data_IF_522665403105
#
_entry.id   IF_522665403105
#
_cell.length_a   1.000
_cell.length_b   1.000
_cell.length_c   1.000
_cell.angle_alpha   90.00
_cell.angle_beta   90.00
_cell.angle_gamma   90.00
#
_symmetry.space_group_name_H-M   'P 1'
#
loop_
_entity.id
_entity.type
_entity.pdbx_description
1 polymer ?
#
# COMPACT_ATOMS: atom_id res chain seq x y z
N UNK A 1 -4.04 -13.84 -21.83
CA UNK A 1 -2.65 -13.15 -21.83
C UNK A 1 -2.84 -12.51 -20.28
N UNK A 2 -2.01 -13.47 -19.20
CA UNK A 2 -2.16 -12.52 -17.98
C UNK A 2 -1.63 -11.56 -17.42
N UNK A 3 -2.14 -11.04 -16.20
CA UNK A 3 -1.14 -9.63 -15.75
C UNK A 3 0.51 -9.78 -15.70
N UNK A 4 1.16 -9.00 -15.85
CA UNK A 4 2.51 -8.95 -15.63
C UNK A 4 3.62 -7.85 -15.62
N UNK A 5 4.74 -7.40 -15.19
CA UNK A 5 5.43 -6.30 -15.30
C UNK A 5 6.35 -6.66 -15.92
N UNK A 6 6.50 -5.36 -16.80
CA UNK A 6 7.91 -5.24 -17.71
C UNK A 6 8.57 -4.45 -16.83
N UNK A 7 10.29 -4.44 -17.59
CA UNK A 7 11.50 -4.21 -16.35
C UNK A 7 12.37 -3.75 -18.10
N UNK A 8 12.59 -2.35 -17.72
CA UNK A 8 13.66 -1.73 -18.77
C UNK A 8 14.58 -1.11 -17.42
N UNK A 9 15.76 -0.57 -18.25
CA UNK A 9 17.31 0.20 -17.67
C UNK A 9 17.41 1.17 -18.66
N UNK A 10 17.74 2.68 -18.22
CA UNK A 10 17.58 3.69 -18.85
C UNK A 10 19.00 3.66 -18.86
N UNK A 11 19.93 4.48 -19.90
CA UNK A 11 20.97 4.95 -19.76
C UNK A 11 21.75 5.60 -18.87
N UNK A 12 21.17 6.15 -17.34
CA UNK A 12 21.02 7.09 -16.73
C UNK A 12 21.29 5.67 -15.23
N UNK A 13 21.22 4.65 -15.65
CA UNK A 13 20.96 3.42 -14.67
C UNK A 13 19.56 3.20 -13.97
N UNK A 14 18.62 4.33 -14.40
CA UNK A 14 17.30 4.10 -13.99
C UNK A 14 16.35 2.42 -13.99
N UNK A 15 16.26 2.08 -13.49
CA UNK A 15 15.55 0.79 -14.01
C UNK A 15 13.97 1.14 -13.88
N UNK A 16 12.74 1.34 -14.22
CA UNK A 16 11.70 1.14 -14.88
C UNK A 16 11.15 -0.03 -14.53
N UNK A 17 10.25 -0.19 -13.38
CA UNK A 17 8.97 -0.95 -13.51
C UNK A 17 7.84 -1.27 -13.79
N UNK A 18 7.07 -1.52 -14.94
CA UNK A 18 5.53 -1.04 -14.63
C UNK A 18 4.96 -2.52 -14.59
N UNK A 19 3.80 -1.86 -13.95
CA UNK A 19 2.95 -2.97 -13.92
C UNK A 19 1.79 -2.72 -15.17
N UNK A 20 1.71 -4.13 -15.71
CA UNK A 20 0.78 -4.11 -16.68
C UNK A 20 -0.25 -5.30 -16.60
N UNK A 21 -1.94 -4.97 -15.91
CA UNK A 21 -2.54 -5.78 -15.69
C UNK A 21 -3.86 -5.16 -16.38
N UNK A 22 -4.29 -5.45 -17.22
CA UNK A 22 -5.46 -4.49 -17.70
C UNK A 22 -7.12 -4.70 -17.07
N UNK A 23 -7.97 -4.24 -17.05
CA UNK A 23 -8.28 -2.83 -16.71
C UNK A 23 -7.53 -2.08 -16.41
N UNK A 24 -6.79 -2.19 -14.99
CA UNK A 24 -6.96 -1.28 -13.81
C UNK A 24 -5.68 -1.61 -13.17
N UNK A 25 -4.94 -2.62 -13.59
CA UNK A 25 -3.35 -2.93 -12.90
C UNK A 25 -4.26 -3.61 -11.45
N UNK A 26 -4.47 -4.57 -10.98
CA UNK A 26 -4.88 -4.70 -10.04
C UNK A 26 -3.52 -5.81 -9.45
N UNK A 27 -3.61 -5.84 -8.47
CA UNK A 27 -2.20 -7.00 -8.27
C UNK A 27 -2.71 -8.16 -7.67
N UNK A 28 -2.96 -9.41 -8.40
CA UNK A 28 -3.17 -10.83 -8.30
C UNK A 28 -1.51 -11.82 -8.11
N UNK A 29 -1.23 -12.65 -7.93
CA UNK A 29 -0.46 -13.34 -6.77
C UNK A 29 0.64 -13.50 -8.44
N UNK A 30 0.11 -13.69 -9.92
CA UNK A 30 1.00 -13.83 -10.77
C UNK A 30 1.94 -11.89 -10.95
N UNK A 31 0.91 -10.93 -11.56
CA UNK A 31 1.38 -9.63 -11.06
C UNK A 31 2.70 -9.50 -9.49
N UNK A 32 2.47 -10.06 -8.59
CA UNK A 32 2.60 -9.81 -7.15
C UNK A 32 4.27 -10.24 -7.53
N UNK A 33 4.27 -11.35 -8.17
CA UNK A 33 5.55 -12.55 -8.19
C UNK A 33 6.40 -11.81 -9.47
N UNK A 34 6.02 -10.95 -10.19
CA UNK A 34 6.69 -10.66 -11.38
C UNK A 34 7.66 -9.52 -10.84
N UNK A 35 6.48 -8.46 -9.88
CA UNK A 35 7.01 -7.30 -9.49
C UNK A 35 8.01 -7.94 -8.52
N UNK A 36 7.86 -8.66 -7.82
CA UNK A 36 9.01 -8.93 -6.48
C UNK A 36 10.31 -9.53 -7.64
N UNK A 37 10.45 -10.33 -8.56
CA UNK A 37 11.54 -11.10 -9.43
C UNK A 37 12.05 -9.87 -10.16
N UNK A 38 11.12 -8.63 -10.78
CA UNK A 38 11.70 -7.46 -11.01
C UNK A 38 12.80 -6.89 -10.48
N UNK A 39 11.89 -6.57 -9.24
CA UNK A 39 12.72 -5.44 -8.28
C UNK A 39 13.99 -6.20 -7.43
N UNK A 40 14.05 -7.74 -7.20
CA UNK A 40 15.04 -8.12 -6.95
C UNK A 40 16.34 -8.16 -7.98
N UNK A 41 15.67 -8.54 -9.48
CA UNK A 41 16.68 -8.43 -10.30
C UNK A 41 17.24 -6.93 -10.28
N UNK A 42 16.42 -5.48 -10.50
CA UNK A 42 16.67 -4.70 -10.16
C UNK A 42 18.02 -4.09 -8.69
N UNK A 43 17.92 -4.85 -7.91
CA UNK A 43 18.90 -4.77 -6.63
C UNK A 43 20.03 -5.57 -6.58
N UNK A 44 20.17 -6.80 -7.74
CA UNK A 44 21.30 -7.32 -8.15
C UNK A 44 21.92 -6.51 -9.45
N UNK A 45 21.42 -6.42 -10.38
CA UNK A 45 22.41 -5.52 -11.56
C UNK A 45 22.96 -4.57 -10.55
N UNK A 46 24.47 -4.49 -11.41
CA UNK A 46 24.60 -3.51 -10.81
C UNK A 46 25.11 -1.85 -11.28
N UNK A 47 24.51 -2.36 -12.95
CA UNK A 47 24.01 -1.44 -13.94
C UNK A 47 22.69 -0.46 -13.76
N UNK A 48 22.03 -1.12 -12.12
CA UNK A 48 20.78 -0.45 -11.95
C UNK A 48 21.59 0.35 -10.49
N UNK A 49 20.89 1.52 -10.52
CA UNK A 49 21.53 2.51 -9.26
C UNK A 49 19.90 2.89 -8.75
N UNK A 50 18.82 3.14 -9.47
CA UNK A 50 17.76 3.48 -8.67
C UNK A 50 16.60 2.53 -9.94
N UNK A 51 15.64 2.63 -8.55
CA UNK A 51 13.68 2.38 -9.11
C UNK A 51 13.12 3.00 -9.49
N UNK A 52 12.13 2.71 -10.03
CA UNK A 52 11.01 3.77 -10.98
C UNK A 52 10.08 2.50 -10.84
N UNK A 53 9.14 2.50 -9.86
CA UNK A 53 8.21 1.93 -10.45
C UNK A 53 6.25 2.47 -10.74
N UNK A 54 5.67 2.11 -12.06
CA UNK A 54 4.65 2.86 -12.28
C UNK A 54 3.81 1.62 -13.09
N UNK A 55 2.23 2.20 -13.56
CA UNK A 55 1.71 1.38 -13.74
C UNK A 55 1.31 2.25 -15.37
N UNK A 56 1.16 1.02 -16.32
CA UNK A 56 1.00 1.12 -17.61
C UNK A 56 -0.63 1.66 -17.51
N UNK A 57 -0.57 2.40 -19.13
CA UNK A 57 -2.28 2.89 -19.52
C UNK A 57 -2.91 3.57 -18.89
N UNK A 58 -2.03 4.94 -18.04
CA UNK A 58 -2.50 5.48 -17.40
C UNK A 58 -3.13 5.53 -16.20
N UNK A 59 -2.80 4.36 -14.81
CA UNK A 59 -3.33 3.79 -14.04
C UNK A 59 -2.08 3.40 -13.32
N UNK A 60 -1.89 3.32 -12.21
CA UNK A 60 -0.77 3.16 -11.08
C UNK A 60 -1.40 1.77 -11.02
N UNK A 61 -2.57 1.12 -10.16
CA UNK A 61 -3.19 0.18 -9.68
C UNK A 61 -4.65 0.49 -8.71
N UNK A 62 -5.75 -0.21 -9.05
CA UNK A 62 -6.33 -0.48 -8.28
C UNK A 62 -6.42 -1.26 -6.62
N UNK A 63 -4.80 -1.93 -6.60
CA UNK A 63 -4.74 -2.83 -5.19
C UNK A 63 -4.96 -4.19 -5.57
N UNK A 64 -5.39 -4.76 -4.76
CA UNK A 64 -5.24 -6.81 -4.56
C UNK A 64 -6.20 -6.96 -5.63
N UNK A 65 -6.08 -7.74 -5.82
CA UNK A 65 -7.17 -8.49 -6.91
C UNK A 65 -8.17 -9.24 -5.91
N UNK A 66 -9.24 -8.33 -6.01
CA UNK A 66 -10.32 -9.26 -4.36
C UNK A 66 -11.08 -10.06 -5.68
N UNK A 67 -11.13 -10.36 -6.93
CA UNK A 67 -11.60 -12.01 -7.39
C UNK A 67 -10.85 -12.81 -6.87
N UNK A 68 -9.46 -12.99 -6.48
CA UNK A 68 -8.33 -13.59 -6.01
C UNK A 68 -8.28 -13.59 -4.71
N UNK A 69 -9.47 -12.97 -3.36
CA UNK A 69 -9.82 -12.83 -2.63
C UNK A 69 -9.84 -14.67 -1.65
N UNK A 70 -10.82 -15.56 -2.73
CA UNK A 70 -11.20 -16.60 -2.66
C UNK A 70 -9.16 -17.45 -2.13
N UNK A 71 -8.43 -16.89 -2.83
CA UNK A 71 -7.29 -17.84 -2.96
C UNK A 71 -6.56 -17.41 -1.58
N UNK A 72 -6.97 -15.91 -1.02
CA UNK A 72 -6.51 -15.77 0.53
C UNK A 72 -6.75 -16.42 1.43
N UNK A 73 -8.26 -16.76 1.24
CA UNK A 73 -8.99 -17.02 2.49
C UNK A 73 -8.29 -18.98 2.30
N UNK A 74 -8.35 -19.36 1.18
CA UNK A 74 -7.60 -20.84 1.39
C UNK A 74 -6.42 -20.78 1.45
N UNK A 75 -5.68 -20.03 1.85
CA UNK A 75 -4.31 -19.59 2.62
C UNK A 75 -2.71 -20.00 1.44
N UNK A 76 -3.50 -19.51 0.22
CA UNK A 76 -2.46 -19.36 -0.98
C UNK A 76 -1.39 -18.09 -0.82
N UNK A 77 -0.28 -18.05 -1.17
CA UNK A 77 0.84 -17.50 -1.46
C UNK A 77 0.55 -15.99 -1.83
N UNK A 78 -0.58 -15.58 -1.67
CA UNK A 78 -0.86 -13.83 -2.41
C UNK A 78 -0.40 -13.20 -1.46
N UNK A 79 -0.65 -13.14 0.14
CA UNK A 79 -0.19 -11.93 1.33
C UNK A 79 1.04 -12.27 1.40
N UNK A 80 1.69 -13.63 1.48
CA UNK A 80 3.17 -13.87 1.75
C UNK A 80 3.70 -12.93 0.31
N UNK A 81 4.07 -13.11 -0.71
CA UNK A 81 4.46 -11.94 -1.98
C UNK A 81 4.04 -10.11 -1.57
N UNK A 82 2.91 -10.24 -1.20
CA UNK A 82 3.09 -8.63 -0.55
C UNK A 82 3.60 -8.34 0.81
N UNK A 83 4.14 -9.26 1.88
CA UNK A 83 4.59 -8.99 2.78
C UNK A 83 6.11 -9.20 2.17
N UNK A 84 6.60 -10.28 1.13
CA UNK A 84 8.21 -10.36 0.70
C UNK A 84 8.09 -8.95 -0.16
N UNK A 85 7.61 -8.55 -1.13
CA UNK A 85 7.93 -7.30 -1.97
C UNK A 85 7.93 -5.99 -0.76
N UNK A 86 6.90 -5.77 0.53
CA UNK A 86 7.25 -5.03 1.40
C UNK A 86 8.42 -4.79 2.36
N UNK A 87 8.89 -6.10 2.15
CA UNK A 87 10.40 -6.18 2.85
C UNK A 87 11.10 -6.02 2.05
N UNK A 88 11.40 -6.22 1.02
CA UNK A 88 12.81 -6.08 0.06
C UNK A 88 12.56 -4.57 -0.45
N UNK A 89 11.42 -3.76 -0.37
CA UNK A 89 11.27 -2.29 -0.56
C UNK A 89 12.34 -1.89 0.63
N UNK A 90 11.65 -2.02 1.80
CA UNK A 90 12.11 -1.13 3.25
C UNK A 90 13.42 -1.72 3.47
N UNK A 91 13.77 -2.77 2.81
CA UNK A 91 15.64 -2.80 3.24
C UNK A 91 16.50 -2.67 1.91
N UNK A 92 16.26 -1.95 0.87
CA UNK A 92 16.53 -2.07 -0.39
C UNK A 92 17.37 -1.14 -0.53
N UNK A 93 18.78 -1.28 -0.34
CA UNK A 93 19.87 -0.61 -1.04
C UNK A 93 20.36 0.61 -1.86
N UNK A 94 18.98 0.44 -3.14
CA UNK A 94 18.56 1.77 -4.07
C UNK A 94 17.66 2.22 -4.00
N UNK A 95 17.26 3.63 -3.53
CA UNK A 95 16.92 3.77 -3.83
C UNK A 95 14.97 3.54 -4.94
N UNK A 96 14.26 3.50 -4.35
CA UNK A 96 13.07 3.29 -5.23
C UNK A 96 12.12 4.40 -5.04
N UNK A 97 11.44 5.04 -6.45
CA UNK A 97 10.55 6.25 -6.21
C UNK A 97 9.07 5.45 -6.99
N UNK A 98 7.95 5.87 -6.32
CA UNK A 98 6.51 4.96 -7.43
C UNK A 98 6.16 6.73 -8.03
N UNK A 99 6.31 6.20 -9.45
CA UNK A 99 5.29 7.26 -9.95
C UNK A 99 3.72 6.93 -10.55
N UNK A 100 2.83 8.02 -9.75
CA UNK A 100 1.64 7.30 -9.48
C UNK A 100 0.83 8.24 -10.85
N UNK A 101 0.64 7.34 -11.79
CA UNK A 101 0.18 7.76 -12.64
C UNK A 101 -1.38 7.63 -12.78
N UNK A 102 -2.04 7.29 -11.72
CA UNK A 102 -3.35 7.39 -11.57
C UNK A 102 -3.96 6.85 -9.98
N UNK A 103 -5.15 6.33 -10.22
CA UNK A 103 -5.51 5.35 -9.05
C UNK A 103 -4.56 4.81 -8.38
N UNK A 104 -4.07 4.91 -7.09
CA UNK A 104 -3.38 3.97 -5.98
C UNK A 104 -4.53 3.21 -4.96
N UNK A 105 -5.11 2.51 -5.09
CA UNK A 105 -6.08 1.89 -4.02
C UNK A 105 -5.35 0.79 -2.78
N UNK A 106 -6.10 0.95 -1.74
CA UNK A 106 -5.41 0.18 -0.58
C UNK A 106 -6.03 1.26 0.62
N UNK A 107 -5.65 0.28 1.82
CA UNK A 107 -5.62 0.99 3.44
C UNK A 107 -6.92 1.27 3.70
N UNK A 108 -7.67 2.39 3.65
CA UNK A 108 -9.33 2.54 3.65
C UNK A 108 -10.12 1.69 2.80
N UNK A 109 -9.66 1.02 1.51
CA UNK A 109 -10.61 0.08 0.86
C UNK A 109 -11.32 -1.04 1.30
N UNK A 110 -9.93 -1.01 2.43
CA UNK A 110 -9.87 -2.82 2.76
C UNK A 110 -10.96 -2.91 3.76
N UNK A 111 -10.99 -1.76 4.28
CA UNK A 111 -11.81 -1.63 5.56
C UNK A 111 -13.16 -1.42 5.68
N UNK A 112 -13.34 -0.67 4.71
CA UNK A 112 -15.30 -0.28 4.61
C UNK A 112 -16.01 -1.40 3.64
N UNK A 113 -15.23 -1.86 2.54
CA UNK A 113 -16.15 -2.42 1.53
C UNK A 113 -15.60 -4.29 1.62
N UNK A 114 -14.68 -4.53 2.75
CA UNK A 114 -14.54 -6.10 2.36
C UNK A 114 -14.28 -6.56 3.89
N UNK A 115 -14.64 -5.85 5.01
CA UNK A 115 -14.59 -5.89 6.57
C UNK A 115 -13.35 -6.83 7.20
N UNK A 116 -12.01 -5.86 6.15
CA UNK A 116 -10.77 -6.49 6.48
C UNK A 116 -9.65 -5.45 6.90
N UNK A 117 -9.01 -5.61 7.38
CA UNK A 117 -7.92 -4.45 7.68
C UNK A 117 -6.58 -4.05 7.00
N UNK A 118 -5.96 -3.51 6.68
CA UNK A 118 -4.94 -3.19 6.03
C UNK A 118 -3.85 -4.45 6.10
N UNK A 119 -3.57 -5.31 4.96
CA UNK A 119 -2.73 -6.60 5.38
C UNK A 119 -0.99 -6.26 4.68
N UNK A 120 -1.09 -5.21 4.18
CA UNK A 120 0.42 -4.85 4.05
C UNK A 120 1.52 -3.75 4.69
N UNK A 121 1.11 -3.70 5.47
CA UNK A 121 1.76 -3.25 6.88
C UNK A 121 1.20 -1.57 6.38
N UNK A 122 -0.11 -1.75 5.54
CA UNK A 122 -0.59 0.44 5.86
C UNK A 122 -1.32 0.57 7.50
N UNK A 123 -1.72 -0.14 8.37
CA UNK A 123 -1.78 0.08 9.83
C UNK A 123 -0.96 0.47 10.44
N UNK A 124 0.45 -0.02 9.99
CA UNK A 124 1.47 0.68 10.45
C UNK A 124 2.11 1.99 9.99
N UNK A 125 2.52 1.63 8.55
CA UNK A 125 3.12 2.94 7.45
C UNK A 125 2.13 4.23 7.81
N UNK A 126 1.00 3.69 7.04
CA UNK A 126 0.22 5.21 7.10
C UNK A 126 0.28 6.38 8.65
N UNK A 127 -0.02 5.74 9.51
CA UNK A 127 0.00 6.95 11.09
C UNK A 127 1.25 7.60 10.70
N UNK A 128 2.25 7.27 10.58
CA UNK A 128 3.50 7.44 10.47
C UNK A 128 3.99 8.33 9.12
N UNK A 129 3.36 8.35 8.17
CA UNK A 129 3.67 9.11 7.11
C UNK A 129 2.61 10.09 7.04
N UNK A 130 1.56 10.05 7.03
CA UNK A 130 -0.06 11.00 7.27
C UNK A 130 0.01 11.71 8.31
N UNK A 131 0.39 10.99 9.82
CA UNK A 131 0.04 11.61 11.09
C UNK A 131 -1.41 10.52 11.24
N UNK A 132 -1.25 10.08 12.97
CA UNK A 132 -2.66 9.40 13.25
C UNK A 132 -3.74 10.01 13.06
N UNK A 133 -4.40 11.24 12.88
CA UNK A 133 -5.23 11.34 12.64
C UNK A 133 -5.89 11.48 11.36
N UNK A 134 -4.70 11.53 10.09
CA UNK A 134 -5.31 11.14 9.60
C UNK A 134 -5.41 9.97 8.91
N UNK A 135 -4.46 9.06 9.36
CA UNK A 135 -4.73 7.83 8.91
C UNK A 135 -5.85 7.10 9.05
N UNK A 136 -6.47 7.20 10.71
CA UNK A 136 -7.25 6.95 11.03
C UNK A 136 -8.84 7.23 9.79
N UNK A 137 -8.60 8.85 9.57
CA UNK A 137 -9.62 9.30 8.83
C UNK A 137 -9.58 8.21 7.23
N UNK A 138 -8.65 8.21 6.52
CA UNK A 138 -8.59 7.17 5.56
C UNK A 138 -8.82 6.06 5.90
N UNK A 139 -8.67 5.30 6.82
CA UNK A 139 -9.03 3.89 7.03
C UNK A 139 -10.40 3.72 7.33
N UNK A 140 -11.03 4.68 8.23
CA UNK A 140 -12.58 4.51 8.45
C UNK A 140 -13.77 5.23 7.62
N UNK A 141 -12.91 6.11 6.84
CA UNK A 141 -14.09 6.76 6.05
C UNK A 141 -13.95 6.11 4.78
N UNK A 142 -12.82 5.48 4.21
CA UNK A 142 -12.68 5.05 2.96
C UNK A 142 -12.82 6.32 2.03
N UNK A 143 -12.38 7.30 1.93
CA UNK A 143 -12.39 9.08 0.73
C UNK A 143 -11.45 8.31 0.32
N UNK A 144 -11.48 8.64 -1.19
CA UNK A 144 -10.48 9.00 -1.80
C UNK A 144 -9.74 10.73 -1.40
N UNK A 145 -8.15 10.22 -1.48
CA UNK A 145 -7.27 11.28 -1.06
C UNK A 145 -6.57 12.18 -2.30
N UNK A 146 -6.62 13.01 -3.41
CA UNK A 146 -6.19 13.83 -4.34
C UNK A 146 -5.19 14.17 -4.47
N UNK A 147 -4.51 14.42 -5.19
CA UNK A 147 -3.11 15.19 -5.27
C UNK A 147 -2.61 16.06 -4.21
N UNK A 148 -3.53 17.42 -4.37
CA UNK A 148 -2.88 18.51 -3.22
C UNK A 148 -3.19 18.10 -2.08
N UNK A 149 -3.77 17.51 -1.69
CA UNK A 149 -4.43 16.69 -0.14
C UNK A 149 -3.11 15.75 0.06
N UNK A 150 -2.95 14.91 -0.96
CA UNK A 150 -1.91 13.94 -0.46
C UNK A 150 -0.66 14.25 -0.32
N UNK A 151 -0.23 15.18 -0.77
CA UNK A 151 0.97 16.48 -0.83
C UNK A 151 0.90 16.81 0.78
N UNK A 152 -0.13 17.82 1.16
CA UNK A 152 -0.21 18.13 2.41
C UNK A 152 0.14 17.44 3.42
N UNK A 153 -0.50 15.98 3.42
CA UNK A 153 -0.29 15.11 4.19
C UNK A 153 1.12 14.24 4.08
N UNK A 154 1.58 14.53 3.03
CA UNK A 154 2.70 13.65 2.77
C UNK A 154 3.05 12.10 2.49
N UNK A 155 1.54 12.08 1.90
CA UNK A 155 1.45 10.83 1.30
C UNK A 155 2.20 11.07 -0.42
N UNK A 156 2.71 11.93 -0.79
CA UNK A 156 3.02 12.41 -1.97
C UNK A 156 4.28 13.21 -1.89
N UNK A 157 5.58 13.01 -2.56
CA UNK A 157 6.73 14.02 -2.55
C UNK A 157 6.38 14.61 -3.75
N UNK A 158 5.99 14.80 -4.43
CA UNK A 158 5.62 16.05 -5.59
C UNK A 158 4.38 15.73 -5.98
N UNK A 159 4.03 16.66 -7.08
CA UNK A 159 3.00 16.96 -8.01
C UNK A 159 3.48 17.57 -9.00
N UNK A 160 3.19 16.78 -10.11
CA UNK A 160 3.41 16.99 -12.03
C UNK A 160 2.47 16.60 -12.39
N UNK A 161 2.09 16.91 -13.97
CA UNK A 161 1.87 16.92 -14.99
C UNK A 161 2.03 15.10 -15.45
N UNK A 162 1.00 14.58 -16.47
CA UNK A 162 1.15 13.06 -16.25
C UNK A 162 2.48 12.96 -17.22
N UNK A 163 2.62 14.27 -18.42
CA UNK A 163 3.87 13.76 -18.94
C UNK A 163 5.33 13.99 -18.60
N UNK A 164 5.42 15.29 -17.54
CA UNK A 164 6.75 14.96 -16.42
C UNK A 164 6.33 13.98 -15.57
N UNK A 165 5.60 13.16 -15.18
CA UNK A 165 5.67 12.23 -14.51
C UNK A 165 6.74 11.52 -13.90
N UNK A 166 6.94 10.84 -15.12
CA UNK A 166 7.95 9.73 -15.39
C UNK A 166 9.70 10.32 -15.35
N UNK A 167 9.87 11.12 -15.87
CA UNK A 167 11.04 12.35 -15.75
C UNK A 167 11.23 12.74 -14.22
N UNK A 168 10.37 13.30 -13.49
CA UNK A 168 10.50 13.76 -12.25
C UNK A 168 10.23 12.36 -11.27
N UNK A 169 10.11 11.43 -11.51
CA UNK A 169 10.42 10.09 -10.63
C UNK A 169 11.62 9.82 -10.48
N UNK A 170 12.43 9.43 -11.76
CA UNK A 170 13.87 9.30 -12.46
C UNK A 170 14.10 10.33 -12.11
N UNK A 171 14.02 11.49 -11.86
CA UNK A 171 15.40 12.74 -11.17
C UNK A 171 15.10 12.42 -10.15
N UNK A 172 13.77 12.43 -9.32
CA UNK A 172 14.06 12.22 -7.85
C UNK A 172 14.60 11.04 -7.09
N UNK A 173 14.49 9.38 -8.14
CA UNK A 173 14.92 8.33 -7.66
C UNK A 173 16.99 8.37 -7.69
N UNK A 174 17.59 9.43 -8.80
CA UNK A 174 18.51 10.05 -8.65
C UNK A 174 19.11 10.94 -7.77
N UNK A 175 18.14 11.92 -7.34
CA UNK A 175 18.57 12.88 -6.04
C UNK A 175 18.71 12.27 -4.72
N UNK A 176 18.01 11.32 -4.54
CA UNK A 176 17.96 10.82 -3.21
C UNK A 176 18.92 9.49 -3.37
N UNK A 177 20.12 9.25 -4.52
CA UNK A 177 20.94 8.28 -4.34
C UNK A 177 22.08 9.31 -4.20
N UNK A 178 21.71 10.59 -5.12
CA UNK A 178 23.05 11.74 -4.58
C UNK A 178 23.39 11.80 -3.58
N UNK A 179 22.14 12.06 -3.04
CA UNK A 179 22.23 12.42 -1.50
C UNK A 179 23.51 11.86 -0.56
N UNK A 180 23.39 10.90 -1.12
CA UNK A 180 24.50 9.66 0.17
C UNK A 180 23.85 9.70 1.62
N UNK A 181 22.72 9.76 1.58
CA UNK A 181 21.90 9.79 3.17
C UNK A 181 21.06 8.31 2.88
N UNK A 182 21.42 7.69 4.54
CA UNK A 182 20.99 6.96 4.65
C UNK A 182 19.49 6.21 3.94
N UNK A 183 19.10 5.32 3.42
CA UNK A 183 17.24 5.00 3.28
C UNK A 183 16.98 4.57 4.52
N UNK A 184 15.98 5.34 4.85
CA UNK A 184 15.13 5.55 5.97
C UNK A 184 13.50 4.85 5.71
N UNK A 185 13.67 3.16 6.32
CA UNK A 185 12.18 2.67 6.45
C UNK A 185 11.44 3.65 6.69
N UNK A 186 9.77 3.33 6.44
CA UNK A 186 8.76 4.25 6.55
C UNK A 186 8.43 3.84 8.06
N UNK A 187 8.36 2.58 8.44
CA UNK A 187 8.37 2.00 9.81
C UNK A 187 9.12 3.06 11.23
N UNK A 188 10.25 3.28 10.36
CA UNK A 188 11.09 4.06 11.58
C UNK A 188 10.71 5.91 11.83
N UNK A 189 10.04 6.01 10.76
CA UNK A 189 9.33 7.39 11.14
C UNK A 189 8.31 7.48 12.00
N UNK A 190 8.92 8.45 13.32
CA UNK A 190 8.11 8.62 14.30
C UNK A 190 7.96 10.13 14.51
N UNK A 191 8.20 11.13 13.68
CA UNK A 191 7.88 12.18 13.95
C UNK A 191 6.31 12.77 14.17
N UNK A 192 5.44 11.63 13.11
CA UNK A 192 4.36 12.28 12.78
C UNK A 192 3.15 11.59 13.79
N UNK A 193 4.21 10.67 14.62
CA UNK A 193 3.26 9.52 15.91
C UNK A 193 3.39 10.84 17.30
N UNK A 194 2.18 11.11 17.84
CA UNK A 194 1.99 11.80 19.03
C UNK A 194 2.78 10.84 20.04
N UNK A 195 3.45 11.44 21.12
CA UNK A 195 3.21 11.16 22.33
C UNK A 195 2.00 10.21 23.07
N UNK A 196 2.46 8.78 23.49
CA UNK A 196 1.61 7.72 23.53
C UNK A 196 0.23 8.63 24.49
N UNK A 197 0.20 8.90 25.37
CA UNK A 197 -0.64 9.83 26.08
C UNK A 197 -2.12 10.23 24.97
N UNK A 198 -1.40 11.24 24.07
CA UNK A 198 -2.49 11.85 23.41
C UNK A 198 -2.80 11.01 22.22
N UNK A 199 -2.13 10.31 21.31
CA UNK A 199 -1.83 9.25 20.31
C UNK A 199 -2.99 7.97 21.21
N UNK A 200 -3.04 7.50 22.31
CA UNK A 200 -4.27 6.58 23.39
C UNK A 200 -5.76 7.81 23.22
N UNK A 201 -5.61 9.22 23.45
CA UNK A 201 -6.86 9.92 23.16
C UNK A 201 -7.58 10.44 22.06
N UNK A 202 -6.71 9.95 20.59
CA UNK A 202 -6.83 9.91 19.39
C UNK A 202 -7.68 8.82 18.80
N UNK A 203 -7.42 7.47 19.61
CA UNK A 203 -7.41 6.62 19.10
C UNK A 203 -8.88 6.36 19.43
N UNK A 204 -8.93 6.57 20.94
CA UNK A 204 -10.34 6.14 21.55
C UNK A 204 -11.42 7.21 21.42
N UNK A 205 -11.09 8.50 21.01
CA UNK A 205 -12.01 9.08 20.61
C UNK A 205 -12.65 8.57 18.64
N UNK A 206 -11.36 8.50 18.50
CA UNK A 206 -11.88 7.20 16.66
C UNK A 206 -13.05 6.00 17.39
N UNK A 207 -12.82 5.61 18.64
CA UNK A 207 -13.14 4.12 18.49
C UNK A 207 -14.79 4.96 19.12
N UNK A 208 -15.33 5.58 19.86
CA UNK A 208 -16.23 6.35 20.50
C UNK A 208 -17.30 7.13 18.93
N UNK A 209 -16.27 7.37 18.04
CA UNK A 209 -17.27 7.80 17.13
C UNK A 209 -17.24 6.79 15.86
N UNK A 210 -16.51 5.47 15.89
CA UNK A 210 -16.65 4.73 14.73
C UNK A 210 -18.12 4.09 14.84
N UNK A 211 -18.79 3.05 13.66
CA UNK A 211 -19.24 1.89 13.35
C UNK A 211 -19.02 0.88 14.48
N UNK A 212 -20.00 0.42 15.17
CA UNK A 212 -19.68 -1.05 16.29
C UNK A 212 -19.67 -1.83 14.92
N UNK A 213 -18.46 -2.11 14.87
CA UNK A 213 -18.17 -3.09 13.35
C UNK A 213 -16.89 -3.64 14.10
N UNK A 214 -16.92 -5.11 13.93
CA UNK A 214 -15.15 -6.02 14.50
C UNK A 214 -13.81 -5.59 13.92
N UNK A 215 -14.20 -4.91 12.46
CA UNK A 215 -12.72 -4.71 11.81
C UNK A 215 -12.51 -3.36 11.81
N UNK A 216 -13.44 -2.29 12.17
CA UNK A 216 -13.21 -1.26 12.44
C UNK A 216 -12.13 -0.89 14.31
N UNK A 217 -12.57 -1.86 14.88
CA UNK A 217 -12.12 -2.06 16.40
C UNK A 217 -10.84 -2.41 15.94
N UNK A 218 -11.01 -3.71 15.51
CA UNK A 218 -9.47 -4.11 15.35
C UNK A 218 -8.20 -3.29 14.85
N UNK A 219 -8.77 -2.41 13.53
CA UNK A 219 -8.16 -1.92 12.62
C UNK A 219 -7.36 -0.68 13.86
N UNK A 220 -8.16 0.06 14.57
CA UNK A 220 -7.95 1.12 15.38
C UNK A 220 -7.12 0.44 16.27
N UNK A 221 -6.95 -1.50 17.13
CA UNK A 221 -6.03 -2.04 18.29
C UNK A 221 -5.02 -2.62 17.58
N UNK A 222 -4.74 -2.13 16.16
CA UNK A 222 -3.35 -2.64 15.45
C UNK A 222 -3.07 -1.52 15.04
N UNK A 223 -3.40 -0.23 15.11
CA UNK A 223 -2.12 0.69 15.09
C UNK A 223 -2.01 1.19 16.27
N UNK A 224 -2.83 0.78 17.97
CA UNK A 224 -2.76 1.43 19.08
C UNK A 224 -1.49 0.29 19.61
N UNK A 225 -1.67 -1.01 19.05
CA UNK A 225 -0.30 -2.24 19.21
C UNK A 225 1.07 -2.01 18.89
N UNK A 226 1.01 -1.42 17.38
CA UNK A 226 2.66 -0.66 16.71
C UNK A 226 2.96 0.50 17.42
N UNK A 227 1.98 1.50 17.84
CA UNK A 227 2.20 2.54 18.93
C UNK A 227 3.04 2.35 20.27
N UNK A 228 2.65 1.62 21.04
CA UNK A 228 2.87 1.22 22.42
C UNK A 228 3.81 0.04 22.44
N UNK A 229 4.08 -0.79 21.54
CA UNK A 229 4.88 -1.76 21.51
C UNK A 229 6.35 -2.00 20.45
N UNK A 230 6.31 -1.34 19.42
CA UNK A 230 6.56 -0.85 18.07
C UNK A 230 6.10 -1.44 16.80
N UNK A 231 6.52 -0.60 15.78
CA UNK A 231 5.76 -1.78 14.53
C UNK A 231 5.95 -2.77 14.02
N UNK A 232 7.14 -3.36 14.02
CA UNK A 232 7.15 -4.78 13.95
C UNK A 232 6.28 -5.16 14.78
N UNK A 233 6.15 -5.22 15.88
CA UNK A 233 4.81 -6.04 16.73
C UNK A 233 3.89 -5.67 16.48
N UNK A 234 3.40 -4.59 15.69
CA UNK A 234 2.24 -3.90 14.97
C UNK A 234 2.07 -4.52 13.58
N UNK A 235 3.03 -4.72 12.64
CA UNK A 235 3.45 -5.35 11.49
C UNK A 235 2.78 -7.14 11.91
N UNK A 236 3.07 -7.30 12.89
CA UNK A 236 3.25 -8.90 13.12
C UNK A 236 1.40 -9.49 13.65
N UNK A 237 0.77 -8.54 14.72
CA UNK A 237 -0.48 -8.34 15.02
C UNK A 237 -1.46 -8.05 13.90
N UNK A 238 -1.16 -6.69 12.86
CA UNK A 238 -1.77 -6.75 11.57
C UNK A 238 -1.61 -7.92 10.64
N UNK A 239 -1.12 -8.83 10.51
CA UNK A 239 -1.29 -10.19 9.82
C UNK A 239 -1.92 -11.04 10.49
N UNK A 240 -1.48 -11.20 11.12
CA UNK A 240 -2.55 -11.93 12.84
C UNK A 240 -4.35 -11.77 12.39
N UNK A 241 -4.51 -10.74 12.81
CA UNK A 241 -5.72 -10.17 12.51
C UNK A 241 -6.15 -9.92 11.44
N UNK A 242 -5.60 -9.72 9.94
CA UNK A 242 -6.18 -9.20 8.61
C UNK A 242 -6.40 -11.28 8.56
N UNK A 243 -5.53 -12.27 8.89
CA UNK A 243 -6.17 -13.60 8.28
C UNK A 243 -7.67 -13.84 9.36
N UNK A 244 -7.63 -13.73 10.43
CA UNK A 244 -8.64 -13.54 11.38
C UNK A 244 -10.51 -13.32 10.56
N UNK A 245 -9.35 -11.97 10.42
CA UNK A 245 -10.95 -11.09 9.96
C UNK A 245 -11.48 -11.88 8.43
N UNK A 246 -10.22 -12.07 7.47
CA UNK A 246 -10.04 -12.92 6.44
C UNK A 246 -11.26 -14.02 5.95
N UNK A 247 -11.14 -14.73 7.75
CA UNK A 247 -11.94 -15.94 7.38
C UNK A 247 -13.65 -15.85 7.99
N UNK A 248 -13.89 -14.20 8.29
CA UNK A 248 -15.16 -13.90 9.17
C UNK A 248 -16.08 -14.07 7.96
N UNK A 249 -17.19 -13.81 8.61
CA UNK A 249 -18.58 -14.40 8.03
C UNK A 249 -19.04 -12.68 7.62
N UNK A 250 -18.09 -11.36 8.30
CA UNK A 250 -18.73 -10.17 7.73
C UNK A 250 -17.87 -9.90 6.18
N UNK A 251 -16.34 -10.54 6.40
CA UNK A 251 -15.60 -10.32 5.24
C UNK A 251 -16.48 -11.13 4.38
N UNK A 252 -16.58 -12.75 3.60
CA UNK A 252 -17.76 -13.12 2.66
C UNK A 252 -18.56 -12.16 2.72
N UNK A 253 -19.84 -12.13 3.72
CA UNK A 253 -20.95 -11.19 2.88
C UNK A 253 -20.48 -10.26 2.25
N UNK A 254 -19.71 -8.92 2.76
CA UNK A 254 -19.11 -7.45 2.33
C UNK A 254 -18.54 -8.14 0.86
N UNK A 255 -17.53 -9.29 0.77
CA UNK A 255 -17.01 -9.22 -0.60
C UNK A 255 -17.88 -10.10 -1.18
N UNK A 256 -18.78 -10.87 -1.12
CA UNK A 256 -20.45 -11.11 -2.17
C UNK A 256 -20.89 -9.88 -2.56
N UNK A 257 -21.55 -8.75 -1.34
CA UNK A 257 -21.99 -8.18 -1.54
C UNK A 257 -21.34 -6.70 -2.76
N UNK A 258 -19.79 -6.76 -2.92
CA UNK A 258 -19.25 -6.19 -4.10
C UNK A 258 -19.12 -6.58 -5.16
N UNK A 259 -18.94 -8.23 -5.05
CA UNK A 259 -19.14 -9.17 -6.24
C UNK A 259 -20.39 -8.60 -6.60
N UNK A 260 -21.45 -8.45 -6.42
CA UNK A 260 -22.71 -8.15 -6.77
C UNK A 260 -23.24 -7.31 -7.37
N UNK A 261 -22.60 -6.56 -6.60
CA UNK A 261 -22.62 -4.43 -6.96
C UNK A 261 -21.66 -4.51 -8.25
N UNK A 262 -20.65 -5.09 -8.40
CA UNK A 262 -19.90 -4.96 -9.76
C UNK A 262 -20.51 -5.44 -10.58
N UNK A 263 -21.10 -6.55 -10.66
CA UNK A 263 -21.48 -7.84 -11.54
C UNK A 263 -22.95 -6.89 -12.22
N UNK A 264 -23.50 -6.57 -11.69
CA UNK A 264 -24.72 -5.38 -11.82
C UNK A 264 -24.06 -4.05 -12.56
N UNK A 265 -23.16 -3.50 -12.34
CA UNK A 265 -22.99 -2.36 -12.89
C UNK A 265 -22.09 -3.17 -14.61
N UNK A 266 -22.45 -4.58 -15.18
CA UNK A 266 -21.85 -4.59 -16.11
C UNK A 266 -22.68 -4.82 -17.15
N UNK A 267 -23.64 -4.83 -16.50
CA UNK A 267 -25.27 -5.09 -17.33
C UNK A 267 -25.90 -3.57 -17.69
N UNK A 268 -25.53 -2.75 -17.54
CA UNK A 268 -26.19 -1.54 -18.03
C UNK A 268 -24.62 -0.87 -18.93
#
# INVERSE_FOLDING_TARGET
MGGTTTFSVGSDGVAIITINNPPVNSLNSVVLKSLTENFDQALQKDAVKAIVVTGAKGKFSAGYDMNAIDELQEGKAGMQLVHTLSDIMETARKPSVAAINGPALGAGLEVAMFGIIPGGGGTQRLPRLAGLPKAIEMMLKSKPVHGEEAHKFGLVDAIVSEDELLEKARQMALDILASGKPLVSSLKKADKIEPLGKAREILNQARGQAPNLQHIKACLDVIEEGIVWGPDVGLSKEREVFQILLKSDTCKSLVNDFIAQGSARKVQ
#
